data_IF_797142779472
#
_entry.id   IF_797142779472
#
_cell.length_a   1.000
_cell.length_b   1.000
_cell.length_c   1.000
_cell.angle_alpha   90.00
_cell.angle_beta   90.00
_cell.angle_gamma   90.00
#
_symmetry.space_group_name_H-M   'P 1'
#
loop_
_entity.id
_entity.type
_entity.pdbx_description
1 polymer ?
#
# COMPACT_ATOMS: atom_id res chain seq x y z
N UNK A 1 15.10 17.43 -9.60
CA UNK A 1 14.08 17.54 -9.92
C UNK A 1 13.16 16.28 -8.70
N UNK A 2 12.28 17.16 -7.58
CA UNK A 2 11.40 16.26 -6.11
C UNK A 2 10.06 15.75 -7.09
N UNK A 3 9.55 15.12 -6.43
CA UNK A 3 8.30 14.40 -6.50
C UNK A 3 7.24 15.80 -5.99
N UNK A 4 6.26 15.92 -6.55
CA UNK A 4 5.68 17.09 -5.96
C UNK A 4 3.93 15.97 -5.65
N UNK A 5 3.38 16.44 -4.44
CA UNK A 5 2.48 15.89 -4.33
C UNK A 5 1.43 15.77 -4.42
N UNK A 6 0.16 14.81 -5.19
CA UNK A 6 -0.60 15.13 -5.79
C UNK A 6 -0.36 15.27 -7.06
N UNK A 7 1.00 14.75 -7.87
CA UNK A 7 1.42 15.01 -9.56
C UNK A 7 1.44 13.47 -9.62
N UNK A 8 0.79 13.16 -10.77
CA UNK A 8 0.85 12.25 -11.53
C UNK A 8 1.98 11.65 -12.12
N UNK A 9 2.69 10.61 -12.48
CA UNK A 9 3.70 10.32 -13.31
C UNK A 9 3.66 8.96 -13.60
N UNK A 10 3.95 8.67 -14.94
CA UNK A 10 4.18 7.80 -15.92
C UNK A 10 5.43 6.27 -15.13
N UNK A 11 5.14 5.68 -14.30
CA UNK A 11 6.29 4.80 -14.33
C UNK A 11 7.63 5.27 -14.37
N UNK A 12 7.64 5.26 -15.71
CA UNK A 12 9.16 5.48 -16.39
C UNK A 12 9.65 7.17 -15.83
N UNK A 13 8.73 7.77 -15.95
CA UNK A 13 9.48 9.00 -15.13
C UNK A 13 9.64 9.23 -13.87
N UNK A 14 9.34 8.41 -13.03
CA UNK A 14 9.50 7.76 -11.65
C UNK A 14 10.77 7.02 -11.25
N UNK A 15 10.95 6.10 -12.04
CA UNK A 15 12.10 5.80 -12.27
C UNK A 15 13.30 6.51 -12.71
N UNK A 16 13.08 7.19 -13.65
CA UNK A 16 14.00 8.19 -14.01
C UNK A 16 14.33 9.07 -12.49
N UNK A 17 13.51 9.51 -12.62
CA UNK A 17 13.83 10.57 -11.08
C UNK A 17 14.05 10.17 -9.83
N UNK A 18 13.37 9.05 -9.41
CA UNK A 18 14.40 8.30 -8.56
C UNK A 18 15.68 8.00 -8.30
N UNK A 19 16.24 7.86 -9.60
CA UNK A 19 17.59 7.40 -9.87
C UNK A 19 18.86 8.64 -10.08
N UNK A 20 17.77 9.31 -10.40
CA UNK A 20 18.37 11.40 -10.15
C UNK A 20 18.83 11.33 -8.76
N UNK A 21 18.11 11.13 -7.89
CA UNK A 21 17.66 11.57 -6.46
C UNK A 21 18.77 10.42 -5.41
N UNK A 22 18.66 9.42 -6.25
CA UNK A 22 19.31 8.04 -5.29
C UNK A 22 20.26 8.02 -6.04
N UNK A 23 21.78 8.42 -6.52
CA UNK A 23 22.18 7.85 -7.21
C UNK A 23 23.04 6.92 -6.62
N UNK A 24 23.29 5.71 -7.20
CA UNK A 24 23.97 4.43 -6.96
C UNK A 24 22.97 3.59 -5.81
N UNK A 25 21.61 3.97 -5.69
CA UNK A 25 20.75 2.70 -5.65
C UNK A 25 20.26 1.98 -6.62
N UNK A 26 19.55 0.83 -6.24
CA UNK A 26 18.83 -0.02 -7.31
C UNK A 26 17.41 0.27 -7.99
N UNK A 27 17.48 0.30 -9.23
CA UNK A 27 15.83 0.84 -9.68
C UNK A 27 14.51 0.50 -8.98
N UNK A 28 13.51 1.53 -9.23
CA UNK A 28 12.22 0.61 -8.26
C UNK A 28 11.54 -0.60 -9.63
N UNK A 29 10.57 -1.17 -9.20
CA UNK A 29 10.06 -2.08 -9.88
C UNK A 29 8.66 -1.64 -9.94
N UNK A 30 8.07 -2.13 -11.19
CA UNK A 30 6.51 -2.26 -11.32
C UNK A 30 5.94 -3.18 -11.13
N UNK A 31 5.42 -3.77 -10.09
CA UNK A 31 4.65 -5.09 -9.98
C UNK A 31 4.08 -5.55 -8.82
N UNK A 32 2.70 -5.56 -9.30
CA UNK A 32 1.77 -5.70 -7.79
C UNK A 32 1.21 -5.05 -7.10
N UNK A 33 0.75 -4.70 -6.06
CA UNK A 33 -0.06 -4.17 -5.45
C UNK A 33 1.21 -3.41 -4.23
N UNK A 34 2.16 -3.78 -3.86
CA UNK A 34 3.45 -3.60 -2.85
C UNK A 34 4.40 -4.20 -3.41
N UNK A 35 5.28 -3.70 -4.84
CA UNK A 35 6.85 -3.90 -5.06
C UNK A 35 7.58 -3.19 -4.95
N UNK A 36 8.08 -3.55 -3.74
CA UNK A 36 9.64 -2.88 -3.29
C UNK A 36 10.56 -3.23 -4.38
N UNK A 37 11.50 -2.16 -4.47
CA UNK A 37 12.54 -2.14 -5.31
C UNK A 37 13.03 -3.23 -5.07
N UNK A 38 13.06 -4.35 -6.22
CA UNK A 38 13.56 -5.45 -6.71
C UNK A 38 14.85 -5.46 -6.40
N UNK A 39 15.43 -6.48 -6.32
CA UNK A 39 17.10 -7.33 -6.18
C UNK A 39 18.40 -7.24 -5.23
N UNK A 40 17.60 -7.13 -4.15
CA UNK A 40 18.07 -7.02 -2.89
C UNK A 40 18.02 -7.79 -2.06
N UNK A 41 19.24 -8.53 -1.21
CA UNK A 41 18.69 -9.35 0.09
C UNK A 41 18.17 -8.55 0.97
N UNK A 42 18.18 -6.84 0.71
CA UNK A 42 17.69 -5.59 2.04
C UNK A 42 16.08 -5.75 1.75
N UNK A 43 15.84 -6.08 3.36
CA UNK A 43 14.50 -6.02 3.42
C UNK A 43 13.59 -4.10 3.50
N UNK A 44 14.54 -3.95 2.82
CA UNK A 44 14.36 -2.44 2.95
C UNK A 44 12.93 -1.91 2.02
N UNK A 45 11.79 -1.01 2.67
CA UNK A 45 10.89 -0.94 1.42
C UNK A 45 11.16 0.56 0.77
N UNK A 46 11.66 0.89 -0.52
CA UNK A 46 11.74 2.48 -0.59
C UNK A 46 11.10 3.10 -1.26
N UNK A 47 9.61 1.99 -2.23
CA UNK A 47 8.48 2.57 -2.45
C UNK A 47 7.34 2.08 -2.23
N UNK A 48 6.44 2.31 -2.35
CA UNK A 48 5.04 1.65 -2.28
C UNK A 48 4.26 1.97 -3.52
N UNK A 49 3.40 1.02 -4.36
CA UNK A 49 2.52 1.47 -5.59
C UNK A 49 1.32 1.35 -5.50
N UNK A 50 0.42 1.53 -4.89
CA UNK A 50 -0.74 0.97 -4.39
C UNK A 50 -1.79 1.05 -5.36
N UNK A 51 -2.30 0.01 -6.12
CA UNK A 51 -3.39 -0.10 -7.18
C UNK A 51 -4.78 0.36 -7.03
N UNK A 52 -5.51 0.73 -7.57
CA UNK A 52 -6.74 1.38 -7.24
C UNK A 52 -7.32 0.38 -7.36
N UNK A 53 -7.34 -0.58 -7.95
CA UNK A 53 -8.30 -2.02 -8.16
C UNK A 53 -8.07 -2.75 -7.41
N UNK A 54 -6.61 -2.51 -6.16
CA UNK A 54 -6.83 -3.56 -5.48
C UNK A 54 -6.88 -2.82 -4.32
N UNK A 55 -5.93 -1.77 -3.90
CA UNK A 55 -6.55 -1.09 -2.59
C UNK A 55 -7.64 -0.19 -2.07
N UNK A 56 -8.52 -0.22 -3.07
CA UNK A 56 -9.22 0.77 -2.98
C UNK A 56 -9.30 2.35 -2.57
N UNK A 57 -9.86 3.40 -2.28
CA UNK A 57 -9.67 4.47 -2.78
C UNK A 57 -9.37 4.91 -1.46
N UNK A 58 -8.91 4.22 0.00
CA UNK A 58 -8.58 4.71 1.09
C UNK A 58 -7.09 5.54 0.66
N UNK A 59 -6.62 6.52 0.99
CA UNK A 59 -5.03 6.73 0.67
C UNK A 59 -4.24 6.15 1.73
N UNK A 60 -4.57 6.46 3.60
CA UNK A 60 -3.50 6.38 4.19
C UNK A 60 -3.80 4.46 4.81
N UNK A 61 -4.66 3.68 3.73
CA UNK A 61 -4.41 2.23 3.85
C UNK A 61 -4.25 1.71 2.86
N UNK A 62 -3.33 0.35 3.00
CA UNK A 62 -2.84 -0.63 2.58
C UNK A 62 -3.47 -1.78 2.86
N UNK A 63 -4.31 -2.55 1.97
CA UNK A 63 -5.14 -3.33 2.02
C UNK A 63 -4.25 -4.56 1.14
N UNK A 64 -3.39 -5.48 2.28
CA UNK A 64 -2.30 -6.31 1.96
C UNK A 64 -3.28 -8.04 1.31
N UNK A 65 -3.34 -8.34 0.29
CA UNK A 65 -3.20 -9.76 0.07
C UNK A 65 -2.66 -10.14 -1.11
N UNK A 66 -2.26 -11.58 -0.72
CA UNK A 66 -1.49 -12.37 -0.75
C UNK A 66 -0.25 -12.10 -0.66
N UNK A 67 0.30 -11.97 0.70
CA UNK A 67 1.67 -12.17 1.53
C UNK A 67 2.53 -13.70 1.72
N UNK A 68 3.07 -14.33 1.79
CA UNK A 68 3.80 -15.11 1.56
C UNK A 68 5.31 -15.05 1.44
N UNK A 69 5.65 -16.19 1.70
CA UNK A 69 7.40 -16.42 2.23
C UNK A 69 8.28 -16.31 0.57
N UNK A 70 7.99 -16.07 -0.13
CA UNK A 70 8.36 -15.19 -1.13
C UNK A 70 8.38 -13.76 -1.25
N UNK A 71 7.19 -13.16 -0.87
CA UNK A 71 7.03 -11.75 -0.53
C UNK A 71 7.32 -11.10 0.47
N UNK A 72 7.16 -11.84 1.62
CA UNK A 72 7.52 -11.43 3.33
C UNK A 72 6.84 -9.77 3.27
N UNK A 73 5.55 -9.45 2.99
CA UNK A 73 5.27 -8.30 3.16
C UNK A 73 5.23 -7.74 4.68
N UNK A 74 4.45 -8.81 5.36
CA UNK A 74 4.39 -8.41 7.18
C UNK A 74 5.69 -8.27 7.53
N UNK A 75 6.90 -8.94 7.71
CA UNK A 75 7.81 -8.82 7.81
C UNK A 75 8.69 -7.40 7.51
N UNK A 76 8.57 -7.36 6.12
CA UNK A 76 9.25 -5.99 5.64
C UNK A 76 8.54 -4.82 6.01
N UNK A 77 7.20 -4.55 6.44
CA UNK A 77 6.84 -3.87 6.78
C UNK A 77 6.89 -3.62 8.29
N UNK A 78 6.70 -4.50 9.11
CA UNK A 78 6.96 -4.32 10.15
C UNK A 78 8.38 -4.09 10.75
N UNK A 79 9.55 -4.67 10.16
CA UNK A 79 10.50 -3.91 10.35
C UNK A 79 10.65 -2.41 9.70
N UNK A 80 9.93 -2.00 8.90
CA UNK A 80 9.93 -0.97 8.78
C UNK A 80 9.51 0.42 9.97
N UNK A 81 8.42 -0.11 10.40
CA UNK A 81 7.67 0.43 11.29
C UNK A 81 8.38 0.45 12.59
N UNK A 82 9.05 -0.77 12.74
CA UNK A 82 10.66 -0.43 13.67
C UNK A 82 11.20 0.47 13.73
N UNK A 83 11.71 0.63 12.77
CA UNK A 83 12.63 1.62 12.29
C UNK A 83 12.20 2.57 12.01
N UNK A 84 11.05 2.99 11.87
CA UNK A 84 10.38 4.53 11.60
C UNK A 84 10.94 5.18 10.25
N UNK A 85 10.97 4.18 9.16
CA UNK A 85 11.77 4.64 7.91
C UNK A 85 10.81 5.02 6.59
N UNK A 86 10.91 6.18 6.36
CA UNK A 86 10.05 6.50 5.58
C UNK A 86 10.14 6.03 3.65
N UNK A 87 9.22 5.76 3.09
CA UNK A 87 9.00 5.61 1.82
C UNK A 87 8.58 6.11 0.97
N UNK A 88 9.22 6.30 -0.10
CA UNK A 88 7.85 6.95 -1.26
C UNK A 88 6.45 6.11 -1.53
N UNK A 89 5.42 7.09 -1.24
CA UNK A 89 4.24 6.38 -1.50
C UNK A 89 3.35 6.83 -3.16
N UNK A 90 3.19 5.72 -3.72
CA UNK A 90 2.26 6.20 -4.71
C UNK A 90 1.23 5.24 -4.72
N UNK A 91 0.06 6.15 -5.67
CA UNK A 91 -1.90 5.68 -5.39
C UNK A 91 -2.01 5.85 -7.41
N UNK A 92 -2.26 4.82 -8.15
CA UNK A 92 -2.45 4.10 -9.49
C UNK A 92 -4.28 5.33 -8.90
N UNK A 93 -3.91 6.04 -10.31
CA UNK A 93 -5.33 7.13 -10.73
C UNK A 93 -5.32 6.92 -12.28
N UNK A 94 -6.40 6.79 -12.83
CA UNK A 94 -7.10 6.62 -13.82
C UNK A 94 -5.21 5.82 -15.38
N UNK A 95 -4.76 4.92 -14.64
CA UNK A 95 -3.38 3.92 -15.33
C UNK A 95 -2.65 5.15 -14.99
N UNK A 96 -2.47 5.68 -14.43
CA UNK A 96 -1.03 7.11 -13.64
C UNK A 96 -0.68 6.81 -12.05
N UNK A 97 0.63 7.42 -12.09
CA UNK A 97 0.80 7.10 -10.55
C UNK A 97 0.73 8.35 -9.90
N UNK A 98 -0.08 8.79 -8.67
CA UNK A 98 -0.11 10.16 -8.15
C UNK A 98 1.22 9.89 -7.12
N UNK A 99 1.84 10.48 -7.01
CA UNK A 99 2.74 10.75 -5.64
C UNK A 99 1.83 11.16 -4.60
N UNK A 100 1.63 10.27 -3.30
CA UNK A 100 1.12 10.14 -2.06
C UNK A 100 1.97 11.00 -1.09
N UNK A 101 3.62 11.28 -1.35
CA UNK A 101 4.32 11.84 -0.21
C UNK A 101 5.18 10.81 0.63
N UNK A 102 6.44 11.25 1.38
CA UNK A 102 7.04 10.21 2.29
C UNK A 102 6.03 9.85 3.04
N UNK A 103 5.73 8.61 2.93
CA UNK A 103 4.67 7.75 3.93
C UNK A 103 5.51 6.67 4.79
N UNK A 104 4.76 6.41 6.19
CA UNK A 104 5.62 5.48 7.21
C UNK A 104 4.35 4.48 7.56
N UNK A 105 4.75 3.68 8.08
CA UNK A 105 4.11 2.22 8.71
C UNK A 105 3.41 2.72 10.39
N UNK A 106 2.34 3.40 10.29
CA UNK A 106 2.37 3.96 11.58
C UNK A 106 1.53 2.51 12.68
N UNK A 107 0.85 1.66 11.75
CA UNK A 107 0.12 0.39 12.82
C UNK A 107 0.26 -0.34 11.13
N UNK A 108 -0.04 -2.07 11.72
CA UNK A 108 -0.41 -3.11 11.31
C UNK A 108 -1.75 -3.63 11.77
N UNK A 109 -2.56 -4.36 11.62
CA UNK A 109 -4.01 -4.33 11.82
C UNK A 109 -3.87 -5.87 10.74
N UNK A 110 -5.02 -6.70 12.06
CA UNK A 110 -5.68 -7.76 11.19
C UNK A 110 -6.70 -7.43 10.72
N UNK A 111 -7.86 -7.63 9.55
CA UNK A 111 -9.34 -7.46 9.00
C UNK A 111 -10.05 -7.42 10.08
N UNK A 112 -10.49 -8.24 10.83
CA UNK A 112 -11.30 -8.32 11.68
C UNK A 112 -11.21 -7.45 13.04
N UNK A 113 -10.04 -7.04 13.44
CA UNK A 113 -9.94 -6.49 14.71
C UNK A 113 -10.82 -5.01 14.75
N UNK A 114 -11.05 -5.06 15.90
CA UNK A 114 -11.68 -4.15 16.35
C UNK A 114 -11.15 -2.23 16.45
N UNK A 115 -10.08 -2.75 15.91
CA UNK A 115 -9.36 -1.19 15.76
C UNK A 115 -9.28 -0.57 14.66
N UNK A 116 -9.05 -1.77 13.47
CA UNK A 116 -9.38 -1.63 11.95
C UNK A 116 -10.97 -1.05 12.03
N UNK A 117 -11.95 -1.83 12.97
CA UNK A 117 -13.71 -1.58 12.98
C UNK A 117 -13.55 0.25 12.92
N UNK A 118 -13.16 0.47 14.19
CA UNK A 118 -13.07 2.11 14.70
C UNK A 118 -12.57 3.03 13.35
N UNK A 119 -11.58 2.71 13.05
CA UNK A 119 -10.61 3.68 12.01
C UNK A 119 -11.83 3.76 10.72
N UNK A 120 -12.28 2.66 10.11
CA UNK A 120 -13.16 2.75 8.76
C UNK A 120 -14.83 3.91 9.20
N UNK A 121 -14.95 3.19 10.99
CA UNK A 121 -16.30 3.85 11.02
C UNK A 121 -15.81 5.46 11.17
N UNK A 122 -14.79 5.70 11.61
CA UNK A 122 -14.35 7.02 11.76
C UNK A 122 -13.89 7.72 10.40
N UNK A 123 -13.86 7.18 8.98
CA UNK A 123 -13.93 7.55 7.87
C UNK A 123 -15.36 7.42 6.84
N UNK A 124 -16.04 7.12 7.86
CA UNK A 124 -17.59 6.69 6.70
C UNK A 124 -17.46 5.73 5.69
N UNK A 125 -16.55 4.40 6.55
CA UNK A 125 -15.90 3.24 5.30
C UNK A 125 -16.50 2.20 6.54
N UNK A 126 -16.70 0.66 5.15
CA UNK A 126 -16.63 -0.35 6.40
C UNK A 126 -16.36 -1.63 5.57
N UNK A 127 -15.61 -2.26 6.21
CA UNK A 127 -15.13 -3.87 5.88
C UNK A 127 -15.55 -5.26 6.69
N UNK A 128 -16.20 -5.50 5.59
CA UNK A 128 -17.38 -6.79 5.76
C UNK A 128 -16.26 -8.11 5.44
N UNK A 129 -16.66 -9.32 6.11
CA UNK A 129 -16.90 -10.51 5.17
C UNK A 129 -18.40 -11.05 4.64
N UNK A 130 -18.23 -11.06 3.15
CA UNK A 130 -19.21 -11.33 2.27
C UNK A 130 -19.14 -12.93 1.87
N UNK A 131 -18.03 -13.68 1.94
CA UNK A 131 -17.73 -14.79 1.83
C UNK A 131 -16.82 -15.46 2.08
N UNK A 132 -17.04 -17.22 1.92
CA UNK A 132 -15.72 -17.59 2.90
C UNK A 132 -15.33 -18.71 1.16
N UNK A 133 -13.81 -18.73 1.33
CA UNK A 133 -13.16 -19.60 0.53
C UNK A 133 -12.45 -20.54 0.92
N UNK A 134 -12.41 -21.93 1.21
CA UNK A 134 -10.97 -22.53 1.49
C UNK A 134 -11.09 -22.12 3.37
N UNK A 135 -12.12 -21.99 3.73
CA UNK A 135 -11.86 -21.47 5.44
C UNK A 135 -11.68 -20.67 5.43
N UNK A 136 -11.34 -19.37 4.97
CA UNK A 136 -10.46 -18.16 4.39
C UNK A 136 -12.13 -16.81 4.09
N UNK A 137 -12.13 -16.25 5.02
CA UNK A 137 -13.01 -14.48 4.30
C UNK A 137 -12.85 -14.15 3.51
N UNK A 138 -13.41 -13.67 2.81
CA UNK A 138 -13.75 -12.92 1.14
C UNK A 138 -14.40 -11.58 2.29
N UNK A 139 -13.41 -10.62 2.01
CA UNK A 139 -13.60 -9.20 2.57
C UNK A 139 -13.84 -8.42 1.03
N UNK A 140 -15.16 -7.31 1.75
CA UNK A 140 -15.14 -6.53 0.58
C UNK A 140 -15.31 -4.78 1.23
N UNK A 141 -14.80 -4.21 0.64
CA UNK A 141 -14.48 -2.66 1.35
C UNK A 141 -15.62 -1.84 0.82
N UNK A 142 -16.40 -1.01 1.13
CA UNK A 142 -17.53 -0.02 1.30
C UNK A 142 -16.72 1.15 1.52
N UNK A 143 -16.81 2.25 0.66
CA UNK A 143 -16.14 3.45 0.89
C UNK A 143 -17.06 4.42 0.52
N UNK A 144 -17.37 5.22 1.56
CA UNK A 144 -18.23 6.77 0.19
C UNK A 144 -19.21 6.30 0.08
N UNK A 145 -20.25 4.98 0.33
CA UNK A 145 -21.28 4.82 0.20
C UNK A 145 -20.99 3.99 -1.42
N UNK A 146 -19.79 3.50 -1.88
CA UNK A 146 -19.92 2.66 -3.11
C UNK A 146 -18.43 1.36 -2.66
N UNK A 147 -18.37 0.63 -3.53
CA UNK A 147 -17.49 -0.62 -3.76
C UNK A 147 -16.07 -0.07 -3.24
N UNK A 148 -15.78 -0.31 -2.48
CA UNK A 148 -14.13 0.17 -2.41
C UNK A 148 -13.23 -0.16 -3.12
N UNK A 149 -13.51 -2.21 -2.89
CA UNK A 149 -12.53 -3.20 -3.64
C UNK A 149 -12.99 -3.08 -5.10
N UNK A 150 -13.10 -3.81 -6.73
CA UNK A 150 -13.74 -4.16 -7.58
C UNK A 150 -14.05 -5.34 -7.53
N UNK A 151 -13.60 -6.18 -6.50
CA UNK A 151 -14.33 -7.66 -5.98
C UNK A 151 -13.64 -8.03 -4.37
N UNK A 152 -14.39 -8.62 -3.98
CA UNK A 152 -13.64 -9.44 -2.60
C UNK A 152 -12.87 -9.67 -2.92
N UNK A 153 -11.75 -9.61 -1.94
CA UNK A 153 -10.28 -9.64 -1.26
C UNK A 153 -10.28 -11.02 -0.36
N UNK A 154 -9.27 -12.01 -0.24
CA UNK A 154 -8.48 -12.40 0.77
C UNK A 154 -7.29 -11.41 1.50
N UNK A 155 -7.71 -10.66 2.81
CA UNK A 155 -6.53 -10.12 3.03
C UNK A 155 -5.88 -10.70 4.41
N UNK A 156 -4.64 -10.63 4.43
CA UNK A 156 -3.88 -10.91 5.35
C UNK A 156 -3.50 -10.04 6.45
N UNK A 157 -3.42 -8.77 5.99
CA UNK A 157 -3.25 -7.72 7.23
C UNK A 157 -3.51 -6.16 6.45
N UNK A 158 -3.90 -5.36 7.25
CA UNK A 158 -4.16 -3.57 6.38
C UNK A 158 -2.85 -3.36 7.03
N UNK A 159 -2.53 -1.89 6.45
CA UNK A 159 -0.88 -1.25 6.85
C UNK A 159 -1.78 -0.07 6.77
N UNK A 160 -1.89 0.84 8.04
CA UNK A 160 -2.05 2.01 8.42
C UNK A 160 -0.93 3.08 7.60
N UNK A 161 -0.60 4.24 7.04
CA UNK A 161 0.09 4.73 6.54
C UNK A 161 0.04 6.30 7.22
N UNK A 162 1.06 6.89 7.85
CA UNK A 162 1.34 8.48 8.64
C UNK A 162 2.12 9.02 7.09
N UNK A 163 1.19 9.71 6.83
CA UNK A 163 2.09 10.46 5.64
C UNK A 163 2.88 11.77 6.38
N UNK A 164 3.93 12.53 5.57
CA UNK A 164 4.57 13.48 6.23
C UNK A 164 3.87 14.85 6.18
N UNK A 165 3.37 15.58 7.11
CA UNK A 165 2.56 17.13 6.53
C UNK A 165 3.48 17.53 5.99
#
# INVERSE_FOLDING_TARGET
>A
MAFTVGENYAFRDIQKRYKFLKPGEKGLSQGGFLNPSRGNSSTLIRAIFARREVNGPLDNLLFVSGDNEYRNYFTRLEKVQKECSPFLYFKEKNGEWSYMGHSKVDRLLEPDSKELTLLLDEMDCTLETVDEVDGKPLWQLTAFGVQGFIRPRRLEFIVVLEQDA
#
